data_IF_437127759929
#
_entry.id   IF_437127759929
#
_cell.length_a   1.000
_cell.length_b   1.000
_cell.length_c   1.000
_cell.angle_alpha   90.00
_cell.angle_beta   90.00
_cell.angle_gamma   90.00
#
_symmetry.space_group_name_H-M   'P 1'
#
loop_
_entity.id
_entity.type
_entity.pdbx_description
1 polymer ?
#
# COMPACT_ATOMS: atom_id res chain seq x y z
N UNK A 1 39.82 25.42 -18.38
CA UNK A 1 38.37 25.46 -17.58
C UNK A 1 38.00 26.20 -18.29
N UNK A 2 36.37 25.57 -18.66
CA UNK A 2 35.78 26.57 -19.67
C UNK A 2 34.41 26.09 -19.82
N UNK A 3 33.23 26.32 -19.11
CA UNK A 3 32.28 25.83 -19.03
C UNK A 3 31.08 26.44 -19.76
N UNK A 4 30.77 25.46 -20.42
CA UNK A 4 29.44 26.19 -21.52
C UNK A 4 28.37 25.62 -21.12
N UNK A 5 27.73 27.06 -20.76
CA UNK A 5 26.35 27.13 -20.55
C UNK A 5 25.10 26.44 -21.30
N UNK A 6 24.89 25.88 -21.08
CA UNK A 6 23.50 25.09 -21.68
C UNK A 6 22.29 25.64 -21.59
N UNK A 7 21.73 26.27 -22.77
CA UNK A 7 20.47 27.05 -22.71
C UNK A 7 19.10 26.32 -22.58
N UNK A 8 18.22 26.85 -21.56
CA UNK A 8 16.99 26.43 -20.80
C UNK A 8 16.24 26.30 -21.62
N UNK A 9 16.14 26.08 -22.96
CA UNK A 9 14.44 25.68 -23.81
C UNK A 9 14.17 24.31 -23.76
N UNK A 10 15.12 23.07 -23.34
CA UNK A 10 14.31 21.90 -23.05
C UNK A 10 13.64 21.03 -22.37
N UNK A 11 13.47 21.48 -21.34
CA UNK A 11 12.87 20.88 -19.98
C UNK A 11 11.06 21.19 -20.56
N UNK A 12 10.09 19.90 -20.44
CA UNK A 12 8.78 19.91 -21.07
C UNK A 12 8.39 20.50 -19.34
N UNK A 13 7.80 21.61 -19.59
CA UNK A 13 6.87 21.74 -18.33
C UNK A 13 5.89 20.98 -18.04
N UNK A 14 5.98 20.03 -16.78
CA UNK A 14 5.31 19.40 -16.04
C UNK A 14 4.11 20.27 -15.56
N UNK A 15 3.07 20.65 -15.80
CA UNK A 15 2.03 21.63 -14.95
C UNK A 15 1.49 21.06 -13.80
N UNK A 16 1.79 20.58 -13.11
CA UNK A 16 0.78 19.91 -12.05
C UNK A 16 0.11 21.02 -11.00
N UNK A 17 -1.40 21.60 -11.99
CA UNK A 17 -2.00 22.34 -10.79
C UNK A 17 -3.12 21.77 -10.28
N UNK A 18 -3.54 22.04 -8.89
CA UNK A 18 -3.72 21.30 -8.03
C UNK A 18 -4.69 22.52 -7.86
N UNK A 19 -6.45 22.15 -8.53
CA UNK A 19 -7.49 22.77 -8.15
C UNK A 19 -8.32 22.85 -6.91
N UNK A 20 -8.25 22.85 -5.81
CA UNK A 20 -8.93 22.83 -5.00
C UNK A 20 -10.55 23.71 -5.40
N UNK A 21 -11.00 22.75 -5.39
CA UNK A 21 -12.69 22.71 -5.46
C UNK A 21 -13.54 23.01 -4.61
N UNK A 22 -14.03 23.78 -3.47
CA UNK A 22 -14.72 23.31 -2.40
C UNK A 22 -16.20 24.03 -3.06
N UNK A 23 -16.77 23.09 -2.93
CA UNK A 23 -18.59 23.16 -3.29
C UNK A 23 -19.36 22.03 -2.67
N UNK A 24 -20.00 22.42 -1.52
CA UNK A 24 -21.28 22.62 -0.50
C UNK A 24 -22.02 21.28 -0.31
N UNK A 25 -22.30 20.72 0.18
CA UNK A 25 -23.45 19.75 0.89
C UNK A 25 -24.05 19.97 0.06
N UNK A 26 -24.86 18.16 -0.13
CA UNK A 26 -26.33 17.66 -0.44
C UNK A 26 -26.86 16.15 0.57
N UNK A 27 -27.64 16.33 0.57
CA UNK A 27 -28.53 15.44 1.51
C UNK A 27 -28.14 13.85 1.41
N UNK A 28 -28.47 13.21 2.83
CA UNK A 28 -28.39 11.35 2.70
C UNK A 28 -29.32 10.86 2.18
N UNK A 29 -29.37 10.33 0.80
CA UNK A 29 -30.46 9.25 0.09
C UNK A 29 -30.18 7.79 0.80
N UNK A 30 -31.08 7.56 1.94
CA UNK A 30 -31.44 6.44 2.58
C UNK A 30 -31.59 5.68 1.14
N UNK A 31 -30.58 4.68 1.48
CA UNK A 31 -31.07 3.20 0.31
C UNK A 31 -31.37 2.08 1.25
N UNK A 32 -32.97 1.71 1.25
CA UNK A 32 -33.28 0.69 2.18
C UNK A 32 -33.16 -0.70 1.62
N UNK A 33 -32.63 -1.21 1.78
CA UNK A 33 -31.95 -3.22 1.52
C UNK A 33 -33.64 -3.72 1.41
N UNK A 34 -34.36 -3.79 0.81
CA UNK A 34 -34.83 -5.38 0.24
C UNK A 34 -34.47 -6.31 -0.37
N UNK A 35 -34.38 -7.31 0.76
CA UNK A 35 -34.27 -8.80 0.44
C UNK A 35 -35.68 -9.19 0.07
N UNK A 36 -35.12 -9.61 -1.20
CA UNK A 36 -36.22 -10.76 -2.15
C UNK A 36 -35.33 -11.53 -3.08
N UNK A 37 -36.01 -12.68 -2.94
CA UNK A 37 -35.73 -13.61 -4.06
C UNK A 37 -35.01 -13.94 -4.53
N UNK A 38 -34.41 -15.33 -4.26
CA UNK A 38 -33.17 -16.03 -4.96
C UNK A 38 -34.49 -17.13 -6.38
N UNK A 39 -33.83 -16.74 -7.50
CA UNK A 39 -34.52 -17.59 -8.86
C UNK A 39 -33.75 -17.66 -9.73
N UNK A 40 -33.07 -18.94 -9.86
CA UNK A 40 -31.89 -19.73 -10.71
C UNK A 40 -32.89 -19.74 -11.77
N UNK A 41 -31.83 -19.63 -13.43
CA UNK A 41 -32.35 -20.23 -14.11
C UNK A 41 -31.32 -21.14 -14.47
N UNK A 42 -31.94 -22.30 -14.73
CA UNK A 42 -31.36 -23.50 -15.02
C UNK A 42 -31.10 -24.03 -16.28
N UNK A 43 -29.86 -24.12 -16.76
CA UNK A 43 -29.34 -24.71 -18.14
C UNK A 43 -29.01 -26.32 -17.62
N UNK A 44 -29.99 -27.45 -18.43
CA UNK A 44 -29.59 -28.76 -18.44
C UNK A 44 -28.93 -29.15 -19.40
N UNK A 45 -27.59 -30.23 -18.94
CA UNK A 45 -27.10 -31.13 -19.57
C UNK A 45 -27.02 -32.08 -18.83
N UNK A 46 -27.02 -33.53 -19.51
CA UNK A 46 -27.40 -34.75 -18.57
C UNK A 46 -25.98 -35.20 -18.24
N UNK A 47 -25.57 -35.98 -16.87
CA UNK A 47 -24.95 -36.36 -16.91
C UNK A 47 -24.71 -38.10 -17.31
N UNK A 48 -23.79 -38.61 -17.73
CA UNK A 48 -23.59 -40.16 -17.08
C UNK A 48 -22.09 -40.41 -16.53
N UNK A 49 -22.10 -40.69 -15.39
CA UNK A 49 -20.67 -41.14 -14.63
C UNK A 49 -20.80 -43.00 -15.01
N UNK A 50 -18.49 -42.68 -15.10
CA UNK A 50 -18.82 -43.90 -15.18
C UNK A 50 -16.88 -43.70 -14.61
N UNK A 51 -17.18 -44.91 -13.57
CA UNK A 51 -15.84 -45.46 -12.24
C UNK A 51 -14.82 -45.72 -12.79
N UNK A 52 -13.52 -45.42 -12.71
CA UNK A 52 -12.33 -45.69 -12.24
C UNK A 52 -12.18 -47.35 -12.51
N UNK A 53 -11.02 -48.02 -13.27
CA UNK A 53 -9.99 -48.81 -12.71
C UNK A 53 -9.00 -49.15 -14.21
N UNK A 54 -7.87 -49.42 -13.45
CA UNK A 54 -6.71 -49.73 -14.15
C UNK A 54 -6.48 -51.02 -14.78
N UNK A 55 -6.35 -51.30 -16.35
CA UNK A 55 -4.99 -51.88 -16.61
C UNK A 55 -4.00 -52.11 -18.28
N UNK A 56 -3.27 -51.60 -18.58
CA UNK A 56 -2.53 -52.14 -19.32
C UNK A 56 -1.69 -50.92 -20.03
N UNK A 57 -0.51 -50.79 -19.72
CA UNK A 57 1.13 -50.02 -20.25
C UNK A 57 1.30 -50.88 -22.04
N UNK A 58 2.15 -50.55 -22.53
CA UNK A 58 3.04 -49.04 -22.28
C UNK A 58 3.20 -48.54 -23.13
N UNK A 59 3.15 -46.67 -23.29
CA UNK A 59 4.05 -46.24 -24.16
C UNK A 59 4.99 -45.83 -23.61
N UNK A 60 6.33 -46.11 -24.93
CA UNK A 60 7.49 -45.98 -24.18
C UNK A 60 8.20 -44.59 -24.47
N UNK A 61 8.32 -43.60 -23.19
CA UNK A 61 8.66 -42.58 -22.98
C UNK A 61 10.56 -41.97 -24.53
N UNK A 62 9.75 -41.67 -25.60
CA UNK A 62 10.83 -41.36 -26.95
C UNK A 62 10.79 -39.43 -26.58
N UNK A 63 12.11 -39.48 -25.70
CA UNK A 63 13.04 -38.15 -25.50
C UNK A 63 12.96 -38.00 -26.92
N UNK A 64 12.33 -36.53 -27.04
CA UNK A 64 12.54 -35.80 -28.46
C UNK A 64 13.49 -34.95 -28.39
N UNK A 65 14.66 -35.66 -29.17
CA UNK A 65 15.84 -35.14 -29.44
C UNK A 65 14.87 -34.22 -30.44
N UNK A 66 15.15 -32.79 -29.80
CA UNK A 66 14.52 -31.41 -31.07
C UNK A 66 15.88 -31.34 -32.09
N UNK A 67 16.29 -32.21 -32.83
CA UNK A 67 16.95 -32.08 -34.54
C UNK A 67 16.97 -30.57 -34.43
N UNK A 68 18.01 -29.99 -34.38
CA UNK A 68 18.61 -28.65 -34.14
C UNK A 68 18.33 -28.68 -35.79
N UNK A 69 17.97 -27.53 -36.47
CA UNK A 69 18.44 -27.59 -38.03
C UNK A 69 19.63 -27.08 -38.44
N UNK A 70 20.95 -27.48 -38.40
CA UNK A 70 22.13 -27.51 -38.64
C UNK A 70 22.97 -28.06 -39.85
N UNK A 71 22.79 -26.84 -40.83
CA UNK A 71 23.68 -26.98 -42.00
C UNK A 71 23.25 -27.84 -42.95
N UNK A 72 21.82 -27.43 -43.92
CA UNK A 72 22.74 -27.58 -44.96
C UNK A 72 23.16 -26.58 -46.06
N UNK A 73 24.01 -25.64 -45.96
CA UNK A 73 24.55 -24.47 -46.45
C UNK A 73 25.24 -24.66 -47.66
N UNK A 74 24.40 -25.11 -48.58
CA UNK A 74 24.06 -25.10 -50.10
C UNK A 74 25.24 -24.25 -50.07
N UNK A 75 26.62 -24.31 -50.54
CA UNK A 75 27.42 -23.05 -51.45
C UNK A 75 27.37 -23.20 -53.16
N UNK A 76 26.94 -22.18 -53.22
CA UNK A 76 25.84 -21.58 -54.70
C UNK A 76 27.29 -20.70 -54.90
N UNK A 77 28.29 -21.55 -55.78
CA UNK A 77 28.99 -20.75 -56.13
C UNK A 77 28.59 -19.59 -56.79
N UNK A 78 28.38 -17.98 -56.56
CA UNK A 78 28.17 -17.16 -57.80
C UNK A 78 28.41 -17.36 -59.15
N UNK A 79 28.04 -17.57 -59.73
CA UNK A 79 28.18 -18.08 -61.44
C UNK A 79 29.08 -16.75 -61.91
N UNK A 80 29.89 -16.46 -62.42
CA UNK A 80 30.77 -15.13 -62.54
C UNK A 80 29.96 -14.91 -63.78
N UNK A 81 29.10 -14.04 -63.45
CA UNK A 81 28.54 -12.47 -64.24
C UNK A 81 29.85 -11.93 -65.05
N UNK A 82 29.40 -12.15 -66.39
CA UNK A 82 30.21 -11.19 -67.53
C UNK A 82 29.85 -10.03 -67.32
N UNK A 83 30.84 -9.18 -67.15
CA UNK A 83 30.83 -8.16 -67.35
C UNK A 83 30.57 -7.70 -68.67
N UNK A 84 28.86 -7.33 -68.67
CA UNK A 84 28.16 -7.08 -69.38
C UNK A 84 28.60 -5.39 -69.67
N UNK A 85 28.88 -5.40 -71.05
CA UNK A 85 29.76 -3.69 -71.10
C UNK A 85 28.52 -2.92 -71.54
N UNK A 86 28.06 -2.17 -70.46
CA UNK A 86 26.79 -1.37 -71.04
C UNK A 86 27.23 -0.10 -72.12
N UNK A 87 27.86 0.27 -71.86
CA UNK A 87 28.85 1.32 -72.47
C UNK A 87 29.96 1.17 -73.80
N UNK A 88 29.42 1.43 -75.01
CA UNK A 88 30.32 0.81 -75.93
C UNK A 88 30.41 2.30 -76.51
N UNK A 89 32.65 2.41 -76.23
CA UNK A 89 33.26 3.11 -76.39
C UNK A 89 33.32 3.66 -77.87
N UNK A 90 33.10 2.44 -78.78
CA UNK A 90 33.84 2.36 -80.20
C UNK A 90 32.45 2.95 -81.49
N UNK A 91 31.12 2.68 -80.80
CA UNK A 91 30.05 3.40 -81.46
C UNK A 91 29.98 4.58 -81.12
N UNK A 92 30.63 5.21 -80.17
CA UNK A 92 30.21 6.49 -79.43
C UNK A 92 31.31 7.57 -80.50
N UNK A 93 32.45 6.96 -80.51
CA UNK A 93 33.11 7.72 -81.32
C UNK A 93 33.07 7.72 -82.93
N UNK A 94 32.64 6.26 -83.27
CA UNK A 94 32.11 5.94 -84.80
C UNK A 94 30.74 7.60 -85.48
N UNK A 95 29.99 7.21 -84.42
CA UNK A 95 29.21 8.36 -84.13
C UNK A 95 29.16 9.61 -84.38
N UNK A 96 29.79 10.44 -83.13
CA UNK A 96 30.52 11.45 -83.92
C UNK A 96 31.22 12.17 -85.21
N UNK A 97 32.19 11.16 -85.64
CA UNK A 97 32.68 10.84 -87.03
C UNK A 97 32.06 11.21 -87.87
N UNK A 98 30.58 10.66 -87.81
CA UNK A 98 29.47 10.73 -89.10
C UNK A 98 29.01 12.35 -88.63
N UNK A 99 28.74 12.53 -87.32
CA UNK A 99 28.65 13.88 -87.14
C UNK A 99 29.84 14.90 -87.39
N UNK A 100 30.58 14.91 -88.50
CA UNK A 100 31.11 15.58 -88.65
C UNK A 100 32.65 15.86 -88.25
N UNK A 101 32.90 15.57 -86.72
CA UNK A 101 33.90 15.75 -85.69
C UNK A 101 35.27 14.61 -86.35
N UNK A 102 36.70 15.18 -86.01
CA UNK A 102 37.30 14.50 -86.30
C UNK A 102 37.48 13.52 -85.40
N UNK A 103 38.57 12.31 -85.82
CA UNK A 103 38.86 11.71 -84.87
C UNK A 103 39.45 11.60 -83.54
N UNK A 104 40.31 12.35 -83.72
CA UNK A 104 41.22 13.09 -82.21
C UNK A 104 40.58 13.54 -81.29
N UNK A 105 39.50 14.51 -81.92
CA UNK A 105 38.35 15.38 -81.38
C UNK A 105 37.12 14.45 -80.59
N UNK A 106 37.02 13.41 -81.25
CA UNK A 106 35.84 12.08 -80.99
C UNK A 106 36.67 11.21 -79.34
N UNK A 107 37.82 11.13 -79.49
CA UNK A 107 38.28 10.17 -78.87
C UNK A 107 38.44 10.74 -77.65
N UNK A 108 38.89 12.25 -77.97
CA UNK A 108 38.78 13.48 -75.99
C UNK A 108 37.74 13.19 -76.06
N UNK A 109 36.69 13.28 -76.47
CA UNK A 109 35.46 13.98 -76.24
C UNK A 109 35.02 12.83 -75.28
N UNK A 110 35.03 11.37 -75.71
CA UNK A 110 35.12 9.74 -74.85
C UNK A 110 35.79 9.41 -73.87
N UNK A 111 36.77 9.99 -73.89
CA UNK A 111 37.66 9.86 -72.56
C UNK A 111 36.93 11.03 -71.39
N UNK A 112 37.11 12.16 -71.42
CA UNK A 112 36.16 12.86 -70.49
C UNK A 112 35.24 12.65 -70.50
N UNK A 113 34.39 11.78 -71.34
CA UNK A 113 32.54 11.48 -70.63
C UNK A 113 32.97 10.11 -69.81
N UNK A 114 33.99 8.94 -70.28
CA UNK A 114 34.12 7.90 -69.54
C UNK A 114 34.89 8.35 -67.95
N UNK A 115 35.58 9.25 -67.25
CA UNK A 115 35.77 9.75 -66.65
C UNK A 115 34.62 10.42 -66.25
N UNK A 116 33.79 11.39 -66.21
CA UNK A 116 32.93 11.92 -65.72
C UNK A 116 31.94 10.23 -65.34
N UNK A 117 31.66 9.28 -66.05
CA UNK A 117 30.90 8.50 -66.22
C UNK A 117 31.63 7.38 -64.85
N UNK A 118 32.80 7.44 -64.67
CA UNK A 118 33.57 6.88 -63.63
C UNK A 118 33.32 7.12 -62.09
N UNK A 119 33.45 8.60 -62.47
CA UNK A 119 33.41 9.39 -61.06
C UNK A 119 31.36 9.35 -60.52
N UNK A 120 30.69 9.09 -61.90
CA UNK A 120 29.45 8.90 -61.20
C UNK A 120 29.36 8.08 -60.88
N UNK A 121 29.45 6.53 -61.23
CA UNK A 121 29.41 5.58 -60.54
C UNK A 121 30.19 5.14 -59.09
N UNK A 122 31.09 5.79 -59.03
CA UNK A 122 31.96 5.68 -57.60
C UNK A 122 30.91 6.47 -56.92
N UNK A 123 30.03 7.90 -56.82
CA UNK A 123 29.59 8.30 -56.18
C UNK A 123 28.03 7.77 -55.73
N UNK A 124 27.50 6.93 -56.84
CA UNK A 124 25.97 6.19 -56.70
C UNK A 124 26.81 5.09 -55.17
N UNK A 125 27.81 4.86 -56.15
CA UNK A 125 28.21 2.99 -55.76
C UNK A 125 28.24 3.45 -54.36
N UNK A 126 28.94 4.90 -53.41
CA UNK A 126 29.65 4.82 -52.49
C UNK A 126 27.94 5.03 -51.14
N UNK A 127 27.07 5.35 -51.48
CA UNK A 127 25.65 5.38 -50.79
C UNK A 127 25.08 3.97 -51.26
N UNK A 128 24.95 3.28 -51.78
CA UNK A 128 24.28 2.00 -51.90
C UNK A 128 24.44 0.95 -51.18
N UNK A 129 23.75 0.15 -50.64
CA UNK A 129 23.99 -0.91 -49.89
C UNK A 129 23.79 -2.73 -50.88
N UNK A 130 25.02 -3.17 -50.66
CA UNK A 130 24.93 -4.58 -51.02
C UNK A 130 23.84 -5.14 -50.56
N UNK A 131 22.92 -5.73 -51.85
CA UNK A 131 21.36 -6.27 -50.93
C UNK A 131 21.70 -7.56 -49.79
N UNK A 132 22.60 -8.25 -50.03
CA UNK A 132 23.41 -9.30 -49.13
C UNK A 132 23.20 -8.53 -47.49
N UNK A 133 24.01 -7.56 -47.69
CA UNK A 133 24.17 -6.69 -46.46
C UNK A 133 23.08 -5.94 -45.83
N UNK A 134 22.42 -5.45 -46.50
CA UNK A 134 21.05 -5.27 -46.27
C UNK A 134 20.03 -6.24 -45.65
N UNK A 135 20.16 -7.43 -46.06
CA UNK A 135 19.43 -8.41 -45.54
C UNK A 135 20.51 -9.00 -44.34
N UNK A 136 21.12 -8.76 -44.01
CA UNK A 136 22.14 -9.58 -42.91
C UNK A 136 22.05 -8.77 -41.81
N UNK A 137 21.88 -7.24 -42.17
CA UNK A 137 21.05 -6.27 -41.00
C UNK A 137 19.71 -6.65 -40.63
N UNK A 138 18.82 -6.45 -41.88
CA UNK A 138 18.04 -6.96 -41.22
C UNK A 138 17.58 -8.20 -40.42
N UNK A 139 18.09 -9.14 -40.80
CA UNK A 139 18.15 -10.46 -39.79
C UNK A 139 18.91 -10.27 -38.82
N UNK A 140 19.82 -9.45 -38.36
CA UNK A 140 20.28 -9.43 -36.85
C UNK A 140 19.45 -8.71 -35.88
N UNK A 141 18.68 -7.52 -36.84
CA UNK A 141 17.71 -6.58 -36.19
C UNK A 141 16.51 -7.47 -35.75
N UNK A 142 15.96 -8.30 -36.48
CA UNK A 142 14.60 -9.06 -36.20
C UNK A 142 15.59 -10.21 -35.05
N UNK A 143 16.53 -10.49 -34.95
CA UNK A 143 17.15 -11.57 -33.86
C UNK A 143 17.11 -10.82 -32.51
N UNK A 144 17.29 -9.41 -32.43
CA UNK A 144 17.61 -8.62 -31.35
C UNK A 144 16.09 -8.06 -30.85
N UNK A 145 15.46 -7.82 -31.98
CA UNK A 145 13.85 -7.69 -31.16
C UNK A 145 13.68 -9.02 -30.64
N UNK A 146 13.29 -10.15 -31.22
CA UNK A 146 13.14 -11.30 -30.71
C UNK A 146 13.23 -11.27 -29.20
N UNK A 147 15.02 -11.20 -29.43
CA UNK A 147 15.38 -11.07 -27.22
C UNK A 147 15.51 -10.17 -26.61
N UNK A 148 14.72 -9.01 -26.91
CA UNK A 148 14.94 -7.71 -26.32
C UNK A 148 13.06 -8.77 -25.46
N UNK A 149 12.37 -8.27 -26.99
CA UNK A 149 10.97 -8.83 -26.54
C UNK A 149 10.77 -10.25 -25.25
N UNK A 150 11.86 -10.96 -25.51
CA UNK A 150 12.01 -12.53 -24.48
C UNK A 150 12.63 -12.03 -22.81
N UNK A 151 13.78 -11.25 -23.18
CA UNK A 151 13.84 -10.78 -21.90
C UNK A 151 12.99 -9.38 -21.29
N UNK A 152 12.15 -8.89 -21.92
CA UNK A 152 11.10 -7.92 -21.49
C UNK A 152 10.07 -8.65 -21.05
N UNK A 153 9.87 -9.49 -21.27
CA UNK A 153 8.42 -10.51 -21.01
C UNK A 153 8.90 -11.16 -19.91
N UNK A 154 10.18 -12.07 -19.91
CA UNK A 154 10.67 -12.08 -18.52
C UNK A 154 10.86 -11.53 -17.16
N UNK A 155 11.42 -9.84 -17.50
CA UNK A 155 11.87 -9.14 -16.64
C UNK A 155 10.24 -8.45 -16.16
N UNK A 156 9.31 -8.25 -16.56
CA UNK A 156 8.32 -7.80 -16.58
C UNK A 156 7.35 -8.87 -15.82
N UNK A 157 7.18 -10.15 -15.77
CA UNK A 157 7.02 -11.17 -15.40
C UNK A 157 7.67 -11.77 -14.07
N UNK A 158 8.52 -11.45 -13.51
CA UNK A 158 9.29 -11.67 -12.92
C UNK A 158 8.87 -10.25 -11.89
N UNK A 159 8.95 -8.79 -11.86
CA UNK A 159 8.52 -8.01 -11.39
C UNK A 159 6.85 -7.73 -10.91
N UNK A 160 5.78 -8.38 -11.90
CA UNK A 160 4.25 -8.42 -11.15
C UNK A 160 4.87 -9.84 -10.19
N UNK A 161 5.40 -10.95 -9.97
CA UNK A 161 5.53 -11.55 -9.54
C UNK A 161 6.33 -11.17 -7.81
N UNK A 162 7.08 -10.41 -7.63
CA UNK A 162 8.02 -9.98 -6.66
C UNK A 162 7.26 -9.01 -5.99
N UNK A 163 6.44 -7.85 -6.89
CA UNK A 163 5.19 -6.88 -6.47
C UNK A 163 4.33 -7.39 -5.87
N UNK A 164 3.67 -8.95 -6.54
CA UNK A 164 2.25 -9.25 -6.18
C UNK A 164 2.43 -10.44 -4.52
N UNK A 165 3.74 -10.57 -4.54
CA UNK A 165 4.53 -11.15 -3.54
C UNK A 165 4.82 -10.42 -2.41
N UNK A 166 5.07 -9.11 -2.14
CA UNK A 166 5.24 -8.03 -1.74
C UNK A 166 3.98 -7.52 -1.29
N UNK A 167 2.82 -7.28 -2.02
CA UNK A 167 1.54 -6.80 -1.67
C UNK A 167 0.94 -8.05 -1.12
N UNK A 168 0.77 -9.58 -1.31
CA UNK A 168 0.56 -10.63 -0.22
C UNK A 168 0.80 -10.54 1.39
N UNK A 169 2.05 -10.15 1.51
CA UNK A 169 3.01 -9.79 2.66
C UNK A 169 2.54 -8.84 3.70
N UNK A 170 2.89 -7.71 2.73
CA UNK A 170 2.06 -6.59 3.51
C UNK A 170 0.53 -6.73 3.44
N UNK A 171 -0.18 -7.41 3.55
CA UNK A 171 -1.66 -7.53 3.54
C UNK A 171 -1.79 -8.36 4.71
N UNK A 172 -1.07 -9.50 4.81
CA UNK A 172 -1.05 -10.48 5.82
C UNK A 172 -0.16 -9.57 7.04
N UNK A 173 0.70 -8.79 6.97
CA UNK A 173 1.29 -8.15 7.98
C UNK A 173 0.15 -7.19 9.18
N UNK A 174 -0.99 -6.29 7.53
CA UNK A 174 -1.54 -5.63 8.01
C UNK A 174 -2.78 -6.47 9.00
N UNK A 175 -3.09 -7.43 8.70
CA UNK A 175 -4.28 -8.13 9.02
C UNK A 175 -3.97 -8.41 10.48
N UNK A 176 -2.10 -9.53 10.53
CA UNK A 176 -1.64 -9.46 12.25
C UNK A 176 -1.89 -8.02 12.67
N UNK A 177 -1.75 -7.04 12.44
CA UNK A 177 -1.14 -6.11 13.15
C UNK A 177 -2.78 -5.50 13.61
N UNK A 178 -4.10 -5.52 12.99
CA UNK A 178 -5.15 -5.29 13.41
C UNK A 178 -5.68 -6.25 14.12
N UNK A 179 -4.98 -7.67 14.29
CA UNK A 179 -5.58 -8.57 15.58
C UNK A 179 -5.13 -8.22 16.58
N UNK A 180 -3.43 -7.78 16.49
CA UNK A 180 -3.24 -7.46 18.01
C UNK A 180 -3.64 -6.01 18.27
N UNK A 181 -3.68 -5.00 17.44
CA UNK A 181 -4.47 -4.22 17.87
C UNK A 181 -5.52 -4.35 19.04
N UNK A 182 -7.05 -5.15 17.82
CA UNK A 182 -7.77 -5.19 18.45
C UNK A 182 -7.28 -5.91 19.89
N UNK A 183 -6.93 -7.00 20.46
CA UNK A 183 -6.67 -7.74 21.34
C UNK A 183 -6.25 -6.79 22.73
N UNK A 184 -5.03 -5.82 21.62
CA UNK A 184 -4.94 -4.97 23.24
C UNK A 184 -5.53 -4.09 23.43
N UNK A 185 -6.55 -3.74 22.92
CA UNK A 185 -7.65 -2.67 22.88
C UNK A 185 -8.55 -3.63 23.67
N UNK A 186 -8.69 -4.60 23.66
CA UNK A 186 -9.81 -5.45 24.28
C UNK A 186 -9.32 -5.65 25.37
N UNK A 187 -8.05 -5.99 25.75
CA UNK A 187 -7.24 -6.11 27.17
C UNK A 187 -7.06 -5.09 27.87
N UNK A 188 -6.66 -3.78 26.93
CA UNK A 188 -6.23 -2.46 28.31
C UNK A 188 -8.19 -2.20 28.52
N UNK A 189 -9.16 -2.06 27.79
CA UNK A 189 -10.79 -2.09 27.72
C UNK A 189 -10.86 -2.91 29.15
N UNK A 190 -10.23 -4.11 29.05
CA UNK A 190 -10.89 -4.65 29.92
C UNK A 190 -10.05 -4.54 31.32
N UNK A 191 -8.93 -3.92 31.27
CA UNK A 191 -8.13 -4.20 32.59
C UNK A 191 -8.72 -2.41 32.94
N UNK A 192 -9.32 -1.50 32.50
CA UNK A 192 -9.78 -0.37 33.02
C UNK A 192 -10.77 -0.33 33.77
N UNK A 193 -11.95 -1.29 32.74
CA UNK A 193 -13.13 -1.91 33.69
C UNK A 193 -12.73 -2.27 34.89
N UNK A 194 -11.64 -3.54 35.27
CA UNK A 194 -11.38 -3.71 36.42
C UNK A 194 -10.94 -2.93 37.31
N UNK A 195 -10.38 -2.04 36.97
CA UNK A 195 -10.12 -0.94 37.67
C UNK A 195 -10.63 -0.17 38.72
N UNK A 196 -11.74 0.57 37.39
CA UNK A 196 -12.80 1.06 37.65
C UNK A 196 -13.68 0.50 39.04
N UNK A 197 -13.78 -0.47 38.85
CA UNK A 197 -14.68 -1.75 39.82
C UNK A 197 -14.12 -1.73 40.97
N UNK A 198 -12.77 -1.97 40.74
CA UNK A 198 -11.95 -1.65 41.96
C UNK A 198 -11.92 -0.82 43.58
N UNK A 199 -11.52 0.22 42.43
CA UNK A 199 -11.83 1.87 42.86
C UNK A 199 -13.24 2.14 43.26
N UNK A 200 -13.86 1.46 42.42
CA UNK A 200 -15.93 1.86 42.82
C UNK A 200 -15.64 1.02 44.59
N UNK A 201 -15.30 -0.39 44.52
CA UNK A 201 -15.42 -0.78 45.48
C UNK A 201 -14.78 -0.29 46.87
N UNK A 202 -13.20 0.34 46.17
CA UNK A 202 -12.63 1.07 47.83
C UNK A 202 -13.47 2.27 48.21
N UNK A 203 -13.53 2.94 47.00
CA UNK A 203 -14.78 4.42 47.29
C UNK A 203 -16.04 3.91 48.19
N UNK A 204 -16.70 2.77 47.72
CA UNK A 204 -17.79 2.21 48.65
C UNK A 204 -17.34 1.96 50.51
N UNK A 205 -15.91 1.11 50.55
CA UNK A 205 -15.71 0.33 51.29
C UNK A 205 -15.35 1.61 52.62
N UNK A 206 -14.65 2.57 51.93
CA UNK A 206 -13.97 3.86 52.91
C UNK A 206 -15.57 4.54 53.37
N UNK A 207 -16.70 4.67 52.39
CA UNK A 207 -17.30 5.22 52.80
C UNK A 207 -18.20 4.16 53.94
N UNK A 208 -18.38 3.06 53.99
CA UNK A 208 -18.79 2.88 54.74
C UNK A 208 -17.81 2.83 56.22
N UNK A 209 -16.75 2.79 55.87
CA UNK A 209 -15.78 2.69 57.17
C UNK A 209 -16.45 4.18 57.76
N UNK A 210 -16.32 5.20 57.17
CA UNK A 210 -16.81 6.83 57.38
C UNK A 210 -18.08 6.59 58.44
N UNK A 211 -19.22 5.78 57.42
CA UNK A 211 -20.35 6.13 58.12
C UNK A 211 -20.44 4.90 59.55
N UNK A 212 -19.91 4.12 59.81
CA UNK A 212 -19.45 3.45 61.06
C UNK A 212 -18.60 4.36 62.41
N UNK A 213 -17.04 5.13 61.78
CA UNK A 213 -16.99 5.95 62.69
C UNK A 213 -18.38 7.23 63.02
N UNK A 214 -19.01 8.07 62.10
CA UNK A 214 -19.91 8.39 62.52
C UNK A 214 -21.03 7.81 63.52
N UNK A 215 -20.96 6.89 63.46
CA UNK A 215 -22.40 5.91 64.18
C UNK A 215 -21.34 5.67 65.91
N UNK A 216 -20.27 5.28 65.47
CA UNK A 216 -19.68 5.41 66.58
C UNK A 216 -19.60 6.65 67.50
N UNK A 217 -18.80 7.96 66.99
CA UNK A 217 -18.92 8.89 67.67
C UNK A 217 -20.31 9.46 68.09
N UNK A 218 -21.58 9.46 67.41
CA UNK A 218 -23.34 9.68 67.72
C UNK A 218 -23.48 9.10 68.93
N UNK A 219 -23.23 7.43 69.11
CA UNK A 219 -23.48 6.81 70.02
C UNK A 219 -22.67 7.09 71.46
N UNK A 220 -21.06 7.91 71.27
CA UNK A 220 -20.44 8.25 72.29
C UNK A 220 -21.33 9.85 72.71
N UNK A 221 -21.36 10.31 71.68
CA UNK A 221 -22.09 11.71 72.06
C UNK A 221 -23.65 11.70 73.02
N UNK A 222 -24.32 10.37 72.41
CA UNK A 222 -25.43 10.14 73.42
C UNK A 222 -25.34 9.30 74.76
N UNK A 223 -24.06 8.76 74.95
CA UNK A 223 -23.69 8.35 76.33
C UNK A 223 -23.08 9.78 77.25
N UNK A 224 -22.07 10.88 76.28
CA UNK A 224 -22.07 11.87 77.12
C UNK A 224 -23.21 12.73 77.29
N UNK A 225 -24.23 13.01 76.60
CA UNK A 225 -25.11 13.51 76.83
C UNK A 225 -26.15 12.85 78.05
N UNK A 226 -26.44 11.72 78.31
CA UNK A 226 -27.02 10.98 79.40
C UNK A 226 -26.23 11.36 80.24
N UNK A 227 -25.09 10.83 80.38
CA UNK A 227 -24.20 11.06 81.61
C UNK A 227 -24.13 12.97 82.31
N UNK A 228 -24.25 13.93 81.06
CA UNK A 228 -24.24 15.07 81.85
C UNK A 228 -25.68 15.41 82.12
N UNK A 229 -26.55 14.69 81.51
CA UNK A 229 -28.26 15.10 82.61
C UNK A 229 -28.11 13.76 83.20
N UNK A 230 -27.78 13.03 83.47
CA UNK A 230 -27.44 12.51 85.36
C UNK A 230 -26.95 13.03 86.56
N UNK A 231 -25.57 13.67 85.93
CA UNK A 231 -24.65 15.02 86.42
C UNK A 231 -25.91 15.93 86.78
N UNK A 232 -26.41 16.37 85.87
CA UNK A 232 -27.83 17.98 86.06
C UNK A 232 -28.50 17.35 87.46
N UNK A 233 -29.14 16.11 87.21
CA UNK A 233 -30.13 15.75 88.01
C UNK A 233 -29.74 15.53 89.68
N UNK A 234 -28.67 15.13 89.23
CA UNK A 234 -27.79 15.06 90.77
C UNK A 234 -27.35 16.21 91.26
N UNK A 235 -27.30 17.13 90.48
CA UNK A 235 -27.05 18.59 90.91
C UNK A 235 -28.41 19.14 91.45
N UNK A 236 -29.12 18.78 91.08
CA UNK A 236 -30.85 19.45 91.29
C UNK A 236 -30.97 19.14 92.57
N UNK A 237 -30.89 17.81 92.90
CA UNK A 237 -30.87 17.18 94.26
C UNK A 237 -30.45 17.25 95.43
N UNK A 238 -29.18 17.83 95.26
CA UNK A 238 -28.02 18.25 96.16
C UNK A 238 -28.13 19.69 96.51
N UNK A 239 -29.20 20.30 95.28
CA UNK A 239 -29.23 21.91 95.63
C UNK A 239 -30.63 22.24 96.63
N UNK A 240 -31.65 20.77 96.13
CA UNK A 240 -32.59 21.05 96.95
C UNK A 240 -32.81 20.55 98.11
N UNK A 241 -31.58 19.53 98.65
CA UNK A 241 -30.99 18.76 99.89
C UNK A 241 -30.64 20.30 100.80
N UNK A 242 -29.83 21.01 100.22
CA UNK A 242 -29.04 22.33 100.88
C UNK A 242 -30.25 23.28 101.01
N UNK A 243 -31.15 23.50 100.35
CA UNK A 243 -31.94 24.29 100.27
C UNK A 243 -33.28 23.93 101.38
N UNK A 244 -33.19 22.59 101.81
CA UNK A 244 -33.50 21.65 102.75
C UNK A 244 -33.46 22.14 104.02
N UNK A 245 -32.06 21.82 103.95
CA UNK A 245 -31.26 21.87 105.10
C UNK A 245 -31.18 23.57 106.00
N UNK A 246 -30.85 24.77 105.02
CA UNK A 246 -31.31 25.58 105.50
C UNK A 246 -32.64 26.27 105.94
N UNK A 247 -33.44 25.59 105.38
CA UNK A 247 -34.88 25.88 105.53
C UNK A 247 -35.56 25.18 107.13
N UNK A 248 -34.34 24.06 106.99
CA UNK A 248 -34.88 23.29 108.79
C UNK A 248 -33.76 23.72 109.63
N UNK A 249 -32.71 24.13 109.11
CA UNK A 249 -32.01 25.14 109.86
C UNK A 249 -32.46 26.51 110.90
N UNK A 250 -32.91 27.06 109.42
CA UNK A 250 -33.73 28.61 110.01
C UNK A 250 -35.23 27.78 110.56
N UNK A 251 -35.80 27.22 110.57
CA UNK A 251 -36.92 26.71 111.49
C UNK A 251 -36.37 26.27 112.74
N UNK A 252 -35.39 25.58 112.92
CA UNK A 252 -34.90 25.19 114.31
C UNK A 252 -34.51 26.47 115.32
N UNK A 253 -33.30 27.02 114.49
CA UNK A 253 -33.23 28.71 115.33
C UNK A 253 -34.43 29.62 115.95
N UNK A 254 -35.29 29.94 114.50
CA UNK A 254 -37.04 30.36 115.31
C UNK A 254 -37.72 30.24 115.83
N UNK A 255 -37.44 28.59 116.28
CA UNK A 255 -37.91 27.86 117.46
C UNK A 255 -37.33 28.15 118.85
N UNK A 256 -36.21 27.89 118.39
CA UNK A 256 -35.03 28.22 119.42
C UNK A 256 -35.14 29.38 120.08
N UNK A 257 -35.35 30.76 119.31
CA UNK A 257 -35.33 31.80 119.63
C UNK A 257 -36.20 32.19 120.30
N UNK A 258 -37.63 31.73 119.74
CA UNK A 258 -38.99 31.78 120.51
C UNK A 258 -38.98 30.72 121.96
N UNK A 259 -38.25 29.88 122.37
CA UNK A 259 -38.02 29.12 123.03
C UNK A 259 -37.12 30.13 124.39
N UNK A 260 -35.97 30.46 123.91
CA UNK A 260 -35.27 31.85 124.67
C UNK A 260 -36.15 33.01 124.80
N UNK A 261 -37.28 33.64 124.36
CA UNK A 261 -37.72 34.80 124.70
C UNK A 261 -39.20 34.45 125.33
N UNK A 262 -39.59 33.39 126.27
CA UNK A 262 -40.40 32.41 126.85
C UNK A 262 -40.14 32.26 128.18
#
# INVERSE_FOLDING_TARGET
MAAEIVPRFLLPRLSWAAQISTSQAARPLSWTISQGGIAAARWHHSATTTTVNARGSPFPLRWALQKSPVLSRTFHATARRERDHHFDTLKFVKRLQDEGFTEEQSVAMMKVLNDVIQESIQNLTRTMVLREDAAKATYTQKVDFAKLRSELLSADSTEVNTTRTAHERLENDIAKLRSRLRDEISRTQASVRLDLNLEKGRIREEAVGQELKIKETETKIEQEVAMLREKLEQVKFQTLQWLLGLCTGLAALMLGAWRVLQ
#
